data_IF_598566704944
#
_entry.id   IF_598566704944
#
_cell.length_a   1.000
_cell.length_b   1.000
_cell.length_c   1.000
_cell.angle_alpha   90.00
_cell.angle_beta   90.00
_cell.angle_gamma   90.00
#
_symmetry.space_group_name_H-M   'P 1'
#
loop_
_entity.id
_entity.type
_entity.pdbx_description
1 polymer ?
#
# COMPACT_ATOMS: atom_id res chain seq x y z
N UNK A 1 3.75 5.69 -12.51
CA UNK A 1 2.69 5.37 -12.51
C UNK A 1 1.64 5.60 -13.70
N UNK A 2 0.79 4.64 -14.29
CA UNK A 2 0.13 5.01 -15.53
C UNK A 2 -0.99 5.65 -15.02
N UNK A 3 -1.67 5.17 -14.42
CA UNK A 3 -3.20 5.79 -13.78
C UNK A 3 -3.59 6.15 -12.25
N UNK A 4 -3.19 7.61 -12.26
CA UNK A 4 -3.28 7.87 -10.39
C UNK A 4 -4.31 8.16 -9.81
N UNK A 5 -5.66 8.11 -11.13
CA UNK A 5 -6.74 8.00 -10.36
C UNK A 5 -7.30 6.54 -10.23
N UNK A 6 -6.55 5.66 -11.02
CA UNK A 6 -7.05 4.03 -10.50
C UNK A 6 -6.91 3.71 -9.45
N UNK A 7 -5.45 4.03 -8.87
CA UNK A 7 -4.54 3.89 -7.86
C UNK A 7 -5.35 4.63 -6.29
N UNK A 8 -5.71 5.78 -6.46
CA UNK A 8 -6.52 6.61 -5.49
C UNK A 8 -7.66 5.97 -5.42
N UNK A 9 -8.24 5.51 -6.19
CA UNK A 9 -9.89 4.72 -6.34
C UNK A 9 -9.40 3.73 -5.52
N UNK A 10 -8.10 2.84 -5.84
CA UNK A 10 -8.33 1.51 -5.34
C UNK A 10 -8.25 1.60 -3.90
N UNK A 11 -7.23 2.60 -3.54
CA UNK A 11 -6.44 2.82 -2.31
C UNK A 11 -7.46 3.24 -1.32
N UNK A 12 -8.83 3.97 -1.16
CA UNK A 12 -10.21 4.43 -0.89
C UNK A 12 -10.97 3.35 -0.61
N UNK A 13 -10.94 2.81 -1.84
CA UNK A 13 -11.95 1.18 -1.47
C UNK A 13 -11.58 0.46 -0.56
N UNK A 14 -9.77 -0.01 -0.56
CA UNK A 14 -9.05 -1.21 0.45
C UNK A 14 -9.46 -0.15 1.67
N UNK A 15 -9.15 0.61 1.88
CA UNK A 15 -9.10 1.40 3.42
C UNK A 15 -10.33 0.88 3.84
N UNK A 16 -11.52 1.49 3.03
CA UNK A 16 -13.06 1.71 3.52
C UNK A 16 -13.71 -0.29 4.19
N UNK A 17 -12.70 -1.01 2.89
CA UNK A 17 -13.18 -2.50 3.12
C UNK A 17 -12.28 -2.96 4.97
N UNK A 18 -11.25 -2.32 5.14
CA UNK A 18 -10.47 -2.69 6.20
C UNK A 18 -11.17 -1.43 7.57
N UNK A 19 -12.10 -0.95 7.45
CA UNK A 19 -12.76 -0.09 8.03
C UNK A 19 -12.52 0.92 8.57
N UNK A 20 -11.27 1.44 7.88
CA UNK A 20 -10.45 2.29 8.42
C UNK A 20 -10.83 3.50 8.14
N UNK A 21 -10.63 4.74 8.84
CA UNK A 21 -10.78 6.12 8.90
C UNK A 21 -9.61 6.86 7.99
N UNK A 22 -9.73 7.76 6.82
CA UNK A 22 -8.26 8.20 6.29
C UNK A 22 -6.83 8.54 7.90
N UNK A 23 -7.78 9.17 8.70
CA UNK A 23 -6.87 9.48 9.97
C UNK A 23 -6.70 7.82 10.64
N UNK A 24 -7.15 7.03 11.02
CA UNK A 24 -6.76 5.70 11.07
C UNK A 24 -5.62 4.90 10.23
N UNK A 25 -5.68 4.86 8.87
CA UNK A 25 -4.87 4.41 7.90
C UNK A 25 -3.50 5.38 8.01
N UNK A 26 -3.36 6.69 7.85
CA UNK A 26 -2.29 7.53 8.02
C UNK A 26 -1.53 7.13 9.49
N UNK A 27 -2.56 6.93 10.70
CA UNK A 27 -1.55 6.49 12.09
C UNK A 27 -0.88 5.01 11.60
N UNK A 28 -1.34 4.42 11.36
CA UNK A 28 -0.83 2.63 10.92
C UNK A 28 0.97 2.82 9.95
N UNK A 29 0.60 3.66 8.80
CA UNK A 29 1.70 4.09 8.10
C UNK A 29 2.45 5.38 8.74
N UNK A 30 2.33 5.71 10.07
CA UNK A 30 3.22 6.81 10.09
C UNK A 30 3.12 8.09 9.51
N UNK A 31 2.57 8.51 8.74
CA UNK A 31 1.97 9.75 8.21
C UNK A 31 1.46 10.50 8.20
N UNK A 32 1.22 11.81 8.04
CA UNK A 32 -0.26 12.44 8.39
C UNK A 32 -1.21 12.69 7.54
N UNK A 33 -2.26 12.56 8.07
CA UNK A 33 -3.55 12.62 7.52
C UNK A 33 -3.70 13.75 6.04
N UNK A 34 -3.16 14.76 5.73
CA UNK A 34 -3.04 15.40 4.72
C UNK A 34 -2.24 14.58 3.42
N UNK A 35 -0.71 13.58 4.25
CA UNK A 35 -0.02 13.06 3.01
C UNK A 35 -1.08 11.91 2.41
N UNK A 36 -1.77 11.08 3.43
CA UNK A 36 -3.18 10.29 2.87
C UNK A 36 -4.01 10.76 2.17
N UNK A 37 -4.31 11.79 2.25
CA UNK A 37 -5.30 12.39 1.78
C UNK A 37 -5.34 12.69 0.32
N UNK A 38 -3.88 13.23 -0.03
CA UNK A 38 -3.44 13.73 -1.35
C UNK A 38 -3.17 12.37 -1.69
N UNK A 39 -2.98 11.47 -1.57
CA UNK A 39 -2.99 10.19 -2.34
C UNK A 39 -3.92 9.82 -2.99
N UNK A 40 -5.28 9.93 -1.86
CA UNK A 40 -7.04 9.54 -2.55
C UNK A 40 -7.52 10.16 -3.41
N UNK A 41 -6.78 11.73 -3.33
CA UNK A 41 -7.19 12.77 -4.06
C UNK A 41 -6.56 12.84 -5.04
N UNK A 42 -5.42 11.78 -5.57
CA UNK A 42 -4.80 11.45 -6.80
C UNK A 42 -3.82 12.64 -7.19
N UNK A 43 -3.84 13.43 -5.68
CA UNK A 43 -2.57 14.61 -6.16
C UNK A 43 -1.02 14.35 -6.06
N UNK A 44 -0.39 13.40 -4.80
CA UNK A 44 0.66 12.59 -5.28
C UNK A 44 0.22 10.97 -4.83
N UNK A 45 1.56 10.49 -5.36
CA UNK A 45 1.76 9.31 -5.55
C UNK A 45 2.88 8.76 -4.33
N UNK A 46 2.28 7.60 -3.81
CA UNK A 46 3.48 7.47 -2.72
C UNK A 46 5.01 6.31 -3.14
N UNK A 47 5.96 6.31 -2.72
CA UNK A 47 7.01 5.70 -3.20
C UNK A 47 6.93 4.53 -2.88
N UNK A 48 8.16 3.37 -3.64
CA UNK A 48 8.07 2.07 -3.74
C UNK A 48 7.79 1.70 -2.02
N UNK A 49 8.68 2.20 -1.11
CA UNK A 49 9.09 1.44 0.10
C UNK A 49 7.15 1.83 1.40
N UNK A 50 6.29 2.79 1.01
CA UNK A 50 4.91 3.23 1.59
C UNK A 50 3.89 2.46 0.63
N UNK A 51 4.16 2.08 -0.95
CA UNK A 51 3.43 0.77 -1.46
C UNK A 51 3.30 0.24 -0.79
N UNK A 52 4.72 -0.48 -0.49
CA UNK A 52 5.17 -2.16 0.37
C UNK A 52 4.38 -1.73 1.82
N UNK A 53 4.19 -0.41 2.38
CA UNK A 53 3.58 -0.74 3.33
C UNK A 53 1.78 -0.81 3.43
N UNK A 54 1.40 0.41 2.40
CA UNK A 54 0.14 0.03 1.99
C UNK A 54 0.17 -0.90 1.98
N UNK A 55 0.33 -1.97 1.26
CA UNK A 55 0.12 -3.24 0.64
C UNK A 55 -0.16 -4.12 1.89
N UNK A 56 0.73 -4.44 3.13
CA UNK A 56 0.69 -4.93 3.74
C UNK A 56 -0.59 -4.63 5.13
N UNK A 57 -0.76 -3.21 5.21
CA UNK A 57 -1.81 -2.80 6.20
C UNK A 57 -2.79 -3.21 5.59
N UNK A 58 -3.60 -2.64 4.36
CA UNK A 58 -4.48 -3.05 3.66
C UNK A 58 -4.89 -4.10 3.45
N UNK A 59 -3.86 -5.34 3.05
CA UNK A 59 -3.68 -6.63 2.67
C UNK A 59 -4.34 -6.78 1.18
N UNK A 60 -3.51 -5.96 0.18
CA UNK A 60 -3.94 -6.06 -1.07
C UNK A 60 -2.48 -5.61 -1.74
N UNK A 61 -2.78 -6.71 -3.13
CA UNK A 61 -1.05 -6.90 -3.91
C UNK A 61 -0.78 -5.08 -4.11
N UNK A 62 0.21 -4.65 -4.29
CA UNK A 62 0.72 -3.45 -5.12
C UNK A 62 0.39 -3.32 -6.17
N UNK A 63 0.26 -4.62 -7.36
CA UNK A 63 0.00 -4.32 -8.39
C UNK A 63 -1.22 -3.93 -8.92
N UNK A 64 -2.53 -4.40 -8.10
CA UNK A 64 -3.64 -3.92 -7.90
C UNK A 64 -3.60 -2.59 -7.73
N UNK A 65 -2.86 -2.03 -6.98
CA UNK A 65 -3.39 -0.41 -6.27
C UNK A 65 -2.27 -0.08 -7.94
N UNK A 66 -1.58 -0.43 -8.52
CA UNK A 66 -0.76 0.27 -9.35
C UNK A 66 -1.68 0.32 -10.66
N UNK A 67 -2.50 -0.98 -10.69
CA UNK A 67 -3.48 -0.75 -12.06
C UNK A 67 -3.16 -1.90 -12.71
N UNK A 68 -2.05 -2.90 -12.36
CA UNK A 68 -1.52 -4.07 -13.37
C UNK A 68 -1.74 -5.16 -13.35
N UNK A 69 -3.18 -5.37 -12.73
CA UNK A 69 -3.60 -6.35 -12.10
C UNK A 69 -5.29 -5.79 -11.73
N UNK A 70 -5.94 -6.79 -12.03
CA UNK A 70 -7.36 -6.56 -11.26
C UNK A 70 -7.85 -7.27 -10.49
N UNK A 71 -6.85 -8.25 -9.70
CA UNK A 71 -7.12 -8.91 -8.36
C UNK A 71 -6.97 -8.25 -7.20
N UNK A 72 -7.51 -7.81 -6.42
CA UNK A 72 -7.21 -7.20 -4.70
C UNK A 72 -6.16 -8.09 -4.33
N UNK A 73 -6.38 -9.32 -4.54
CA UNK A 73 -5.25 -10.44 -3.81
C UNK A 73 -4.51 -11.58 -4.80
N UNK A 74 -3.56 -11.93 -5.08
CA UNK A 74 -3.31 -12.99 -5.21
C UNK A 74 -2.42 -13.91 -4.42
N UNK A 75 -2.52 -15.12 -4.59
CA UNK A 75 -1.78 -16.89 -4.01
C UNK A 75 -0.33 -15.66 -3.64
N UNK A 76 0.12 -14.52 -3.67
CA UNK A 76 0.90 -14.28 -2.52
C UNK A 76 1.36 -13.72 -1.48
N UNK A 77 2.04 -13.28 -0.38
CA UNK A 77 2.24 -12.46 0.57
C UNK A 77 3.45 -11.63 1.07
N UNK A 78 3.75 -10.66 1.82
CA UNK A 78 4.66 -10.04 1.99
C UNK A 78 5.20 -11.04 3.17
N UNK A 79 6.95 -11.21 3.10
CA UNK A 79 7.40 -11.87 4.71
C UNK A 79 8.69 -10.62 4.96
N UNK A 80 8.97 -10.36 6.07
CA UNK A 80 9.80 -9.31 6.34
C UNK A 80 11.29 -10.47 5.61
N UNK A 81 12.34 -9.64 5.68
CA UNK A 81 13.50 -9.96 4.81
C UNK A 81 14.64 -8.94 5.59
N UNK A 82 15.16 -9.67 6.56
CA UNK A 82 16.36 -8.42 7.61
C UNK A 82 17.35 -9.19 6.97
N UNK A 83 18.33 -7.89 6.54
CA UNK A 83 19.84 -7.62 5.78
C UNK A 83 20.60 -8.51 6.83
N UNK A 84 21.40 -9.62 7.17
CA UNK A 84 22.42 -9.60 7.96
C UNK A 84 23.06 -8.66 8.69
N UNK A 85 23.85 -7.98 7.23
CA UNK A 85 24.64 -6.84 7.76
C UNK A 85 24.62 -5.79 7.82
N UNK A 86 23.16 -4.98 7.26
CA UNK A 86 22.96 -3.69 7.78
C UNK A 86 21.37 -3.72 8.99
N UNK A 87 21.12 -4.77 9.15
CA UNK A 87 19.93 -5.01 10.07
C UNK A 87 18.99 -4.00 9.39
N UNK A 88 18.71 -4.18 7.94
CA UNK A 88 17.52 -3.22 7.47
C UNK A 88 16.56 -4.54 7.59
N UNK A 89 15.25 -3.72 7.48
CA UNK A 89 13.73 -4.76 7.17
C UNK A 89 13.14 -4.55 5.83
N UNK A 90 13.46 -5.50 4.74
CA UNK A 90 12.52 -5.59 3.62
C UNK A 90 11.40 -6.19 3.42
N UNK A 91 10.37 -6.32 2.91
CA UNK A 91 9.60 -7.23 2.54
C UNK A 91 9.54 -7.96 1.30
N UNK A 92 9.56 -9.19 1.00
CA UNK A 92 9.84 -10.14 -0.22
C UNK A 92 8.31 -10.93 -0.36
N UNK A 93 8.26 -10.48 -1.20
CA UNK A 93 7.02 -11.01 -2.22
C UNK A 93 7.02 -12.69 -2.41
N UNK A 94 5.98 -13.78 -1.75
CA UNK A 94 6.19 -15.08 -1.20
C UNK A 94 4.77 -16.03 -1.44
N UNK A 95 4.80 -16.96 -2.25
CA UNK A 95 3.79 -17.83 -2.80
C UNK A 95 3.19 -18.09 -0.99
N UNK A 96 1.66 -17.96 -1.20
CA UNK A 96 1.76 -18.36 -0.16
C UNK A 96 0.89 -19.94 0.50
#
# INVERSE_FOLDING_TARGET
MKDIYLFSHRLKRARKLMKLTQDELAKKLYVSKSTEQRWEEAIRVPNKKMLERISIVLDVDIDYLLGLQNRRRVKFTYQPVINAVTKEVSYMKVLK
#
